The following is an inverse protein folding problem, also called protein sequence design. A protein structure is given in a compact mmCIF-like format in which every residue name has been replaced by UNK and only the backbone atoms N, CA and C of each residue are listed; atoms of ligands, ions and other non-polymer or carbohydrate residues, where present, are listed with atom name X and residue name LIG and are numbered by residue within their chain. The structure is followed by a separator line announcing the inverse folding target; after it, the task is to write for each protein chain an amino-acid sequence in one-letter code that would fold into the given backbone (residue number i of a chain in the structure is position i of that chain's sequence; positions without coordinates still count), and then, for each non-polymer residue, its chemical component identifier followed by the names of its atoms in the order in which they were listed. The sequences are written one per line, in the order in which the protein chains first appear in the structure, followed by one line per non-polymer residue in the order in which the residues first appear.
data_IF_082559246675
#
_entry.id   IF_082559246675
#
_cell.length_a   1.000
_cell.length_b   1.000
_cell.length_c   1.000
_cell.angle_alpha   90.00
_cell.angle_beta   90.00
_cell.angle_gamma   90.00
#
_symmetry.space_group_name_H-M   'P 1'
#
loop_
_entity.id
_entity.type
_entity.pdbx_description
1 polymer ?
#
# COMPACT_ATOMS: atom_id res chain seq x y z
N UNK A 1 -12.19 18.13 -5.12
CA UNK A 1 -12.16 16.49 -4.22
C UNK A 1 -12.00 15.38 -4.51
N UNK A 2 -11.76 14.45 -5.31
CA UNK A 2 -12.49 13.45 -6.09
C UNK A 2 -12.42 12.41 -4.54
N UNK A 3 -13.68 11.54 -4.30
CA UNK A 3 -14.06 10.82 -3.39
C UNK A 3 -13.91 9.52 -4.07
N UNK A 4 -14.28 9.33 -5.45
CA UNK A 4 -14.97 8.11 -5.81
C UNK A 4 -13.49 7.39 -6.64
N UNK A 5 -13.52 6.16 -6.86
CA UNK A 5 -12.77 5.60 -7.87
C UNK A 5 -13.37 5.41 -9.17
N UNK A 6 -12.52 5.54 -10.06
CA UNK A 6 -12.60 5.77 -11.27
C UNK A 6 -11.65 4.64 -11.88
N UNK A 7 -11.49 4.04 -11.58
CA UNK A 7 -10.87 2.74 -12.51
C UNK A 7 -9.10 3.05 -13.08
N UNK A 8 -8.98 5.04 -13.02
CA UNK A 8 -7.46 4.67 -13.28
C UNK A 8 -6.28 3.90 -12.23
N UNK A 9 -6.73 3.39 -11.13
CA UNK A 9 -5.46 3.09 -10.12
C UNK A 9 -5.08 1.78 -10.94
N UNK A 10 -6.21 1.08 -11.97
CA UNK A 10 -5.75 -0.18 -12.07
C UNK A 10 -4.49 -0.63 -13.25
N UNK A 11 -3.92 0.72 -13.60
CA UNK A 11 -2.58 0.97 -14.60
C UNK A 11 -2.13 0.89 -13.62
N UNK A 12 -2.03 0.74 -12.32
CA UNK A 12 -0.39 1.37 -11.21
C UNK A 12 -1.00 -0.46 -10.68
N UNK A 13 -2.08 -1.18 -10.84
CA UNK A 13 -2.01 -2.01 -9.74
C UNK A 13 -1.32 -2.86 -9.62
N UNK A 14 -0.16 -3.05 -8.41
CA UNK A 14 0.64 -3.71 -8.10
C UNK A 14 0.45 -5.61 -8.52
N UNK A 15 1.38 -6.23 -8.57
CA UNK A 15 0.71 -7.50 -9.07
C UNK A 15 2.32 -8.11 -7.68
N UNK A 16 1.68 -8.72 -7.04
CA UNK A 16 2.40 -10.13 -6.36
C UNK A 16 3.04 -11.17 -7.11
N UNK A 17 4.36 -11.09 -7.39
CA UNK A 17 4.84 -12.78 -7.36
C UNK A 17 4.29 -13.68 -6.39
N UNK A 18 4.67 -14.98 -6.90
CA UNK A 18 3.99 -16.18 -5.73
C UNK A 18 4.94 -16.30 -4.61
N UNK A 19 6.49 -16.10 -5.33
CA UNK A 19 7.06 -16.05 -3.77
C UNK A 19 7.42 -14.77 -3.22
N UNK A 20 6.60 -13.75 -3.27
CA UNK A 20 7.06 -12.15 -2.86
C UNK A 20 6.45 -12.65 -1.20
N UNK A 21 6.61 -12.02 -0.25
CA UNK A 21 6.49 -11.60 1.23
C UNK A 21 5.43 -10.78 1.33
N UNK A 22 4.52 -10.57 0.05
CA UNK A 22 3.62 -9.81 0.33
C UNK A 22 3.63 -8.56 0.11
N UNK A 23 2.39 -7.74 -0.18
CA UNK A 23 2.32 -6.44 -0.63
C UNK A 23 3.24 -5.06 -0.24
N UNK A 24 3.51 -5.12 1.32
CA UNK A 24 3.90 -3.88 2.39
C UNK A 24 5.11 -4.63 2.50
N UNK A 25 5.43 -6.03 2.16
CA UNK A 25 7.55 -6.00 2.13
C UNK A 25 8.07 -5.38 0.96
N UNK A 26 7.38 -5.79 0.16
CA UNK A 26 7.62 -4.75 -1.30
C UNK A 26 7.47 -3.34 -1.62
N UNK A 27 6.81 -2.45 -0.85
CA UNK A 27 6.86 -1.15 -1.05
C UNK A 27 5.15 -1.15 -1.66
N UNK A 28 4.83 -1.62 -1.55
CA UNK A 28 3.19 -1.36 -2.44
C UNK A 28 2.36 -0.79 -1.64
N UNK A 29 1.34 0.17 -1.93
CA UNK A 29 0.39 0.77 -1.10
C UNK A 29 -0.82 0.36 -1.56
N UNK A 30 -1.45 0.24 -0.02
CA UNK A 30 -2.91 0.14 -0.62
C UNK A 30 -4.14 1.72 -0.57
N UNK A 31 -4.59 1.96 -1.26
CA UNK A 31 -6.17 2.87 -1.27
C UNK A 31 -6.77 2.00 -0.37
N UNK A 32 -7.81 2.88 0.25
CA UNK A 32 -8.64 2.61 1.10
C UNK A 32 -10.28 2.63 0.74
N UNK A 33 -10.46 2.97 -0.09
CA UNK A 33 -11.43 3.32 -1.15
C UNK A 33 -11.03 2.13 -2.28
N UNK A 34 -10.08 1.95 -3.53
CA UNK A 34 -10.08 1.34 -4.25
C UNK A 34 -10.09 -0.22 -3.86
N UNK A 35 -9.74 -0.04 -2.40
CA UNK A 35 -9.05 -1.08 -2.22
C UNK A 35 -8.28 -2.08 -2.79
N UNK A 36 -7.45 -1.93 -3.71
CA UNK A 36 -6.19 -1.83 -4.23
C UNK A 36 -4.60 -1.90 -4.07
N UNK A 37 -3.98 -2.80 -4.19
CA UNK A 37 -2.63 -2.48 -3.99
C UNK A 37 -2.20 -1.66 -5.58
N UNK A 38 -1.02 -0.64 -4.86
CA UNK A 38 -0.68 0.57 -6.09
C UNK A 38 0.47 0.21 -5.81
N UNK A 39 1.38 0.01 -7.44
CA UNK A 39 2.96 0.51 -7.23
C UNK A 39 2.79 1.71 -7.73
N UNK A 40 3.28 2.60 -6.85
CA UNK A 40 3.06 4.23 -6.65
C UNK A 40 3.83 5.03 -6.23
N UNK A 41 4.91 5.78 -6.55
CA UNK A 41 5.67 6.56 -5.71
C UNK A 41 4.94 7.79 -4.67
N UNK A 42 4.08 8.03 -5.66
CA UNK A 42 3.19 9.54 -4.59
C UNK A 42 2.63 8.66 -3.65
N UNK A 43 1.63 10.09 -2.59
CA UNK A 43 1.38 9.72 -1.43
C UNK A 43 -0.16 8.96 -1.27
N UNK A 44 -0.52 10.13 -2.55
CA UNK A 44 -2.16 9.98 -2.75
C UNK A 44 -2.09 8.97 -4.14
N UNK A 45 -3.43 8.37 -4.11
CA UNK A 45 -4.03 7.59 -4.96
C UNK A 45 -4.36 8.71 -6.16
N UNK A 46 -3.83 7.84 -7.29
CA UNK A 46 -3.64 8.55 -8.82
C UNK A 46 -5.19 8.92 -9.22
N UNK A 47 -6.44 7.82 -8.68
CA UNK A 47 -7.54 7.72 -8.95
C UNK A 47 -8.37 8.21 -7.82
N UNK A 48 -8.79 8.58 -7.03
CA UNK A 48 -9.48 8.87 -5.82
C UNK A 48 -8.93 9.73 -4.69
N UNK A 49 -7.68 10.59 -4.95
CA UNK A 49 -7.08 11.49 -4.39
C UNK A 49 -6.77 10.82 -3.00
N UNK A 50 -7.48 9.52 -2.11
CA UNK A 50 -6.81 9.23 -0.47
C UNK A 50 -5.75 8.76 -0.88
N UNK A 51 -4.95 9.06 0.80
CA UNK A 51 -3.53 8.81 1.03
C UNK A 51 -3.87 7.08 1.14
N UNK A 52 -3.01 6.85 0.32
CA UNK A 52 -2.21 4.91 0.60
C UNK A 52 -1.93 5.39 1.89
N UNK A 53 -1.95 3.61 1.92
CA UNK A 53 -1.30 3.04 3.25
C UNK A 53 -0.04 2.07 2.97
N UNK A 54 1.21 2.63 3.69
CA UNK A 54 2.31 1.88 3.79
C UNK A 54 2.17 0.86 5.20
N UNK A 55 1.64 1.21 6.02
CA UNK A 55 1.59 0.33 7.01
C UNK A 55 0.22 -0.83 7.24
N UNK A 56 0.48 -1.88 7.76
CA UNK A 56 -0.64 -2.26 8.09
C UNK A 56 -1.30 -2.22 9.38
N UNK A 57 -2.91 -2.48 9.81
CA UNK A 57 -3.62 -1.81 10.71
C UNK A 57 -3.64 -2.16 11.77
N UNK A 58 -2.87 -3.54 12.15
CA UNK A 58 -2.54 -4.67 12.78
C UNK A 58 -1.59 -4.45 13.92
N UNK A 59 -1.28 -3.53 14.84
CA UNK A 59 -0.64 -3.89 16.13
C UNK A 59 0.13 -4.84 16.59
N UNK A 60 -0.46 -6.04 16.20
CA UNK A 60 0.52 -7.22 16.51
C UNK A 60 1.29 -7.44 15.19
N UNK A 61 1.05 -6.65 14.15
CA UNK A 61 2.33 -6.74 13.07
C UNK A 61 2.68 -5.90 13.10
N UNK A 62 2.69 -4.63 14.23
CA UNK A 62 3.36 -3.26 14.04
C UNK A 62 4.97 -3.81 14.88
N UNK A 63 4.75 -4.79 15.68
CA UNK A 63 5.56 -5.03 16.52
C UNK A 63 6.90 -6.30 15.89
N UNK A 64 6.66 -6.68 14.58
CA UNK A 64 7.54 -7.56 13.30
C UNK A 64 8.25 -6.29 12.89
N UNK A 65 7.70 -5.35 12.23
CA UNK A 65 8.17 -4.31 11.81
C UNK A 65 8.80 -3.76 12.59
N UNK A 66 8.74 -3.67 13.80
CA UNK A 66 9.41 -2.37 15.07
C UNK A 66 11.05 -2.91 15.40
N UNK A 67 10.65 -4.68 15.02
CA UNK A 67 12.62 -5.62 15.24
C UNK A 67 13.58 -5.56 14.98
N UNK A 68 12.95 -5.01 13.21
CA UNK A 68 14.02 -4.50 12.18
C UNK A 68 14.79 -2.99 12.55
N UNK A 69 14.46 -2.38 12.79
CA UNK A 69 14.96 -1.28 13.20
C UNK A 69 15.66 -0.88 14.34
N UNK A 70 15.97 -1.88 15.23
CA UNK A 70 17.36 -1.52 16.18
C UNK A 70 18.22 -2.49 16.22
N UNK A 71 19.00 -1.63 14.97
CA UNK A 71 20.66 -2.35 14.75
C UNK A 71 21.32 -0.57 14.89
N UNK A 72 21.02 -0.17 15.73
CA UNK A 72 21.97 0.90 16.73
C UNK A 72 22.52 0.93 17.55
#
# INVERSE_FOLDING_TARGET
MRKFCKDVCHLYKAYKDEYSKGYYSEGYKRCIECNLFLDWDGMRCPCCDHVLRIKPHNNRCKARLLKLSIRM
#
